data_IF_998583223383
#
_entry.id   IF_998583223383
#
_cell.length_a   1.000
_cell.length_b   1.000
_cell.length_c   1.000
_cell.angle_alpha   90.00
_cell.angle_beta   90.00
_cell.angle_gamma   90.00
#
_symmetry.space_group_name_H-M   'P 1'
#
loop_
_entity.id
_entity.type
_entity.pdbx_description
1 polymer ?
#
# COMPACT_ATOMS: atom_id res chain seq x y z
N UNK A 1 19.61 -2.46 30.66
CA UNK A 1 19.36 -3.22 29.73
C UNK A 1 17.49 -3.07 30.68
N UNK A 2 16.89 -3.25 29.32
CA UNK A 2 16.68 -3.33 28.04
C UNK A 2 16.67 -2.58 26.85
N UNK A 3 17.07 -2.28 25.92
CA UNK A 3 16.55 -1.30 24.58
C UNK A 3 15.86 -2.80 24.01
N UNK A 4 14.53 -2.57 24.71
CA UNK A 4 13.34 -3.79 23.76
C UNK A 4 12.96 -2.21 22.82
N UNK A 5 12.93 -2.41 21.67
CA UNK A 5 12.32 -1.55 21.07
C UNK A 5 10.90 -1.59 21.43
N UNK A 6 10.26 -0.78 22.32
CA UNK A 6 8.62 -0.63 22.59
C UNK A 6 8.30 0.21 21.04
N UNK A 7 8.13 -0.67 20.66
CA UNK A 7 7.22 -0.05 19.25
C UNK A 7 5.67 0.18 19.55
N UNK A 8 5.71 1.51 19.91
CA UNK A 8 3.88 1.51 20.37
C UNK A 8 3.02 1.22 19.26
N UNK A 9 2.46 0.19 19.96
CA UNK A 9 1.64 -0.81 19.36
C UNK A 9 0.34 0.21 18.64
N UNK A 10 -0.17 1.83 19.49
CA UNK A 10 -0.63 2.67 18.58
C UNK A 10 0.48 3.26 17.81
N UNK A 11 1.74 3.18 17.45
CA UNK A 11 2.21 3.79 16.27
C UNK A 11 1.98 2.71 14.94
N UNK A 12 2.09 1.31 15.65
CA UNK A 12 2.04 0.32 13.98
C UNK A 12 0.52 0.59 13.88
N UNK A 13 -0.66 0.78 14.39
CA UNK A 13 -1.99 1.36 14.02
C UNK A 13 -2.21 2.43 13.54
N UNK A 14 -1.45 3.26 13.39
CA UNK A 14 -1.24 5.00 13.05
C UNK A 14 -0.29 4.42 11.48
N UNK A 15 0.30 3.51 11.80
CA UNK A 15 1.16 3.64 10.74
C UNK A 15 0.23 2.26 9.31
N UNK A 16 -0.78 1.36 9.68
CA UNK A 16 -1.35 0.71 8.95
C UNK A 16 -2.72 1.41 8.38
N UNK A 17 -3.39 2.73 9.46
CA UNK A 17 -4.16 3.45 8.92
C UNK A 17 -3.68 4.43 7.96
N UNK A 18 -2.45 5.11 7.88
CA UNK A 18 -1.84 5.58 7.00
C UNK A 18 -1.33 5.09 5.63
N UNK A 19 -0.71 4.08 6.14
CA UNK A 19 -0.94 2.59 4.27
C UNK A 19 -2.36 3.05 3.90
N UNK A 20 -3.09 2.48 4.44
CA UNK A 20 -4.86 2.31 3.68
C UNK A 20 -5.21 3.81 3.32
N UNK A 21 -4.74 4.69 3.89
CA UNK A 21 -5.37 5.88 3.55
C UNK A 21 -4.79 6.55 2.09
N UNK A 22 -3.25 6.37 2.45
CA UNK A 22 -1.96 6.31 1.04
C UNK A 22 -3.02 5.66 -0.24
N UNK A 23 -3.02 4.36 0.16
CA UNK A 23 -3.52 3.18 -1.03
C UNK A 23 -5.16 4.25 -1.87
N UNK A 24 -5.67 4.71 -1.13
CA UNK A 24 -7.11 5.59 -0.81
C UNK A 24 -6.50 6.35 -1.70
N UNK A 25 -5.77 7.43 -1.30
CA UNK A 25 -4.93 8.78 -2.42
C UNK A 25 -5.04 8.06 -3.32
N UNK A 26 -3.94 7.26 -3.63
CA UNK A 26 -2.86 7.19 -5.19
C UNK A 26 -4.53 6.62 -5.83
N UNK A 27 -5.29 5.76 -5.09
CA UNK A 27 -6.40 5.34 -5.97
C UNK A 27 -6.99 6.21 -6.70
N UNK A 28 -7.78 7.38 -5.68
CA UNK A 28 -8.01 8.44 -6.42
C UNK A 28 -7.05 9.24 -7.72
N UNK A 29 -5.77 9.17 -7.94
CA UNK A 29 -5.00 10.58 -8.56
C UNK A 29 -4.58 9.30 -9.48
N UNK A 30 -4.73 8.12 -9.57
CA UNK A 30 -4.68 7.61 -10.66
C UNK A 30 -5.75 7.40 -11.58
N UNK A 31 -6.88 7.42 -10.94
CA UNK A 31 -8.40 7.41 -11.91
C UNK A 31 -8.13 9.12 -12.38
N UNK A 32 -8.12 9.60 -11.66
CA UNK A 32 -8.00 11.36 -12.24
C UNK A 32 -6.70 11.14 -13.37
N UNK A 33 -5.44 10.63 -13.47
CA UNK A 33 -4.64 10.22 -14.48
C UNK A 33 -5.24 9.82 -15.61
N UNK A 34 -6.43 8.72 -15.55
CA UNK A 34 -6.94 7.32 -16.68
C UNK A 34 -7.78 8.68 -17.13
N UNK A 35 -8.54 9.50 -16.33
CA UNK A 35 -9.52 10.40 -17.07
C UNK A 35 -8.90 11.46 -17.71
N UNK A 36 -7.84 12.02 -17.31
CA UNK A 36 -7.21 13.34 -17.99
C UNK A 36 -6.43 12.94 -19.49
N UNK A 37 -6.45 11.39 -19.50
CA UNK A 37 -5.46 10.92 -20.31
C UNK A 37 -6.54 9.97 -21.56
N UNK A 38 -7.76 10.02 -20.92
CA UNK A 38 -8.84 9.68 -21.69
C UNK A 38 -8.95 10.15 -23.29
N UNK A 39 -9.27 11.88 -23.26
CA UNK A 39 -10.01 12.51 -24.22
C UNK A 39 -8.24 12.83 -25.07
N UNK A 40 -6.85 12.54 -24.52
CA UNK A 40 -6.52 12.25 -25.93
C UNK A 40 -5.76 10.99 -26.14
N UNK A 41 -6.21 9.84 -25.81
CA UNK A 41 -6.22 8.95 -26.86
C UNK A 41 -7.20 9.05 -27.97
N UNK A 42 -7.94 9.73 -28.40
CA UNK A 42 -8.76 10.00 -29.00
C UNK A 42 -7.80 10.96 -30.51
N UNK A 43 -6.90 11.22 -29.84
CA UNK A 43 -6.32 11.99 -31.00
C UNK A 43 -5.17 11.35 -31.24
N UNK A 44 -4.94 10.21 -30.74
CA UNK A 44 -3.48 9.49 -31.49
C UNK A 44 -4.04 7.89 -32.54
N UNK A 45 -4.01 8.79 -33.80
CA UNK A 45 -4.40 7.14 -34.84
C UNK A 45 -3.04 6.59 -34.88
N UNK A 46 -3.55 5.56 -35.03
CA UNK A 46 -2.97 4.22 -35.97
C UNK A 46 -1.96 3.38 -34.82
N UNK A 47 -0.11 4.13 -34.83
CA UNK A 47 0.55 2.90 -34.03
C UNK A 47 0.59 3.18 -32.46
N UNK A 48 0.30 4.96 -32.44
CA UNK A 48 0.56 5.50 -31.25
C UNK A 48 -0.64 4.74 -30.17
N UNK A 49 -2.03 4.54 -30.99
CA UNK A 49 -3.02 4.22 -30.09
C UNK A 49 -2.45 2.55 -29.63
N UNK A 50 -1.95 2.04 -29.84
CA UNK A 50 -1.42 0.24 -29.76
C UNK A 50 -0.63 0.64 -28.97
N UNK A 51 0.56 1.40 -28.88
CA UNK A 51 1.56 1.77 -28.06
C UNK A 51 0.98 2.21 -26.73
N UNK A 52 -0.06 2.93 -26.67
CA UNK A 52 -0.92 3.61 -25.24
C UNK A 52 -1.60 2.38 -24.63
N UNK A 53 -2.32 1.49 -25.81
CA UNK A 53 -3.32 0.45 -24.79
C UNK A 53 -2.11 -0.55 -23.83
N UNK A 54 -1.00 -0.74 -24.44
CA UNK A 54 0.22 -1.77 -23.87
C UNK A 54 0.70 -1.10 -22.64
N UNK A 55 1.00 0.13 -22.62
CA UNK A 55 1.29 1.00 -21.31
C UNK A 55 0.26 1.28 -20.31
N UNK A 56 -1.09 1.40 -21.15
CA UNK A 56 -1.95 1.23 -20.24
C UNK A 56 -2.54 0.12 -19.32
N UNK A 57 -2.10 -1.20 -20.03
CA UNK A 57 -2.19 -2.02 -19.18
C UNK A 57 -1.34 -2.45 -18.34
N UNK A 58 0.22 -2.02 -18.83
CA UNK A 58 1.37 -2.06 -17.56
C UNK A 58 1.13 -1.45 -16.64
N UNK A 59 0.99 -0.32 -16.68
CA UNK A 59 0.55 0.68 -15.56
C UNK A 59 -0.46 0.47 -14.14
N UNK A 60 -1.68 -0.32 -14.96
CA UNK A 60 -2.91 -0.86 -14.66
C UNK A 60 -2.65 -1.86 -13.74
N UNK A 61 -1.58 -2.60 -14.16
CA UNK A 61 -1.06 -3.83 -13.57
C UNK A 61 -0.49 -3.30 -12.11
N UNK A 62 0.80 -2.45 -12.57
CA UNK A 62 1.41 -1.72 -11.51
C UNK A 62 0.91 -1.14 -10.45
N UNK A 63 -0.34 -0.61 -11.02
CA UNK A 63 -0.90 -0.08 -9.27
C UNK A 63 -2.38 -0.63 -9.10
N UNK A 64 -1.90 -2.11 -9.61
CA UNK A 64 -2.89 -3.00 -8.53
C UNK A 64 -1.89 -3.35 -7.79
N UNK A 65 -0.56 -3.94 -8.44
CA UNK A 65 0.65 -4.55 -7.46
C UNK A 65 0.86 -3.14 -6.27
N UNK A 66 0.84 -2.30 -6.28
CA UNK A 66 1.21 -1.36 -5.37
C UNK A 66 -0.17 -1.19 -4.09
N UNK A 67 -1.04 -1.24 -4.90
CA UNK A 67 -2.47 -1.56 -3.97
C UNK A 67 -2.26 -2.77 -2.81
N UNK A 68 -2.47 -3.81 -3.81
CA UNK A 68 -1.61 -5.20 -3.18
C UNK A 68 -0.68 -5.29 -2.09
N UNK A 69 0.35 -4.53 -2.20
CA UNK A 69 2.02 -4.19 -1.43
C UNK A 69 0.86 -3.24 -0.06
N UNK A 70 0.54 -1.90 -0.43
CA UNK A 70 0.14 -1.22 0.64
C UNK A 70 -0.89 -2.07 1.49
N UNK A 71 -1.97 -2.86 1.09
CA UNK A 71 -2.69 -3.65 1.79
C UNK A 71 -1.84 -4.54 2.37
N UNK A 72 -0.99 -5.94 1.74
CA UNK A 72 -0.42 -6.17 2.79
C UNK A 72 0.48 -5.66 3.46
N UNK A 73 1.12 -4.51 3.70
CA UNK A 73 1.87 -3.67 4.94
C UNK A 73 0.87 -3.56 5.82
N UNK A 74 -0.42 -3.46 5.90
CA UNK A 74 -1.35 -2.57 6.27
C UNK A 74 -2.00 -3.73 7.57
N UNK A 75 -1.58 -4.98 6.64
CA UNK A 75 -2.60 -6.18 6.98
C UNK A 75 -1.04 -7.07 8.12
N UNK A 76 -0.05 -7.21 7.82
CA UNK A 76 1.22 -7.56 8.39
C UNK A 76 1.56 -6.67 9.95
N UNK A 77 1.70 -5.61 9.90
CA UNK A 77 1.47 -4.48 11.04
C UNK A 77 1.36 -4.74 12.17
N UNK A 78 -0.38 -4.94 12.31
CA UNK A 78 -0.73 -5.25 13.73
C UNK A 78 -0.35 -6.61 13.98
N UNK A 79 -0.19 -7.80 12.85
CA UNK A 79 0.60 -9.33 13.55
C UNK A 79 1.75 -8.66 14.18
N UNK A 80 2.35 -8.46 13.63
CA UNK A 80 4.13 -8.03 14.20
C UNK A 80 3.42 -7.82 15.89
N UNK A 81 2.62 -6.65 15.59
CA UNK A 81 2.64 -5.68 17.19
C UNK A 81 1.75 -6.48 18.25
N UNK A 82 0.69 -7.86 17.86
CA UNK A 82 0.37 -8.93 18.62
C UNK A 82 1.47 -9.69 18.90
N UNK A 83 2.41 -10.28 18.14
CA UNK A 83 3.39 -11.37 18.83
C UNK A 83 4.20 -10.64 19.59
N UNK A 84 4.81 -9.07 19.49
CA UNK A 84 5.61 -9.09 20.43
C UNK A 84 5.00 -8.86 21.84
N UNK A 85 3.75 -8.18 21.89
CA UNK A 85 3.10 -8.39 23.55
C UNK A 85 2.88 -10.12 24.07
N UNK A 86 2.81 -10.56 23.11
CA UNK A 86 2.56 -12.31 23.52
C UNK A 86 3.86 -12.63 23.96
N UNK A 87 4.97 -11.96 23.17
CA UNK A 87 6.16 -12.79 23.96
C UNK A 87 6.73 -12.31 25.42
N UNK A 88 6.61 -10.92 25.13
CA UNK A 88 6.85 -10.16 26.29
C UNK A 88 5.88 -10.37 27.24
N UNK A 89 4.87 -10.83 27.18
CA UNK A 89 3.91 -11.34 28.27
C UNK A 89 4.38 -12.60 29.32
N UNK A 90 4.31 -13.43 28.03
CA UNK A 90 5.06 -15.25 28.54
C UNK A 90 6.66 -14.91 29.08
N UNK A 91 7.52 -14.21 28.37
CA UNK A 91 8.95 -14.12 29.51
C UNK A 91 8.47 -13.09 30.73
N UNK A 92 7.73 -12.32 30.65
CA UNK A 92 7.72 -11.01 31.99
C UNK A 92 6.72 -12.62 32.85
N UNK A 93 5.78 -13.00 32.47
CA UNK A 93 4.90 -13.85 33.44
C UNK A 93 5.97 -15.08 34.07
N UNK A 94 7.39 -15.50 33.64
CA UNK A 94 8.62 -16.47 33.79
C UNK A 94 9.62 -15.89 34.72
N UNK A 95 9.48 -14.78 35.15
CA UNK A 95 10.32 -14.33 36.68
C UNK A 95 9.25 -13.65 37.52
#
# INVERSE_FOLDING_TARGET
>A
MPNGIVVDYQTINTAAEDCNKTGGELGSLFEDLKSKLNPLINTWEGEAQASYLELQTKWDQSFEDMKQLLAQIAAVLPQIADGYQGTEKGVTGMF
#
